data_IF_754931222065
#
_entry.id   IF_754931222065
#
_cell.length_a   1.000
_cell.length_b   1.000
_cell.length_c   1.000
_cell.angle_alpha   90.00
_cell.angle_beta   90.00
_cell.angle_gamma   90.00
#
_symmetry.space_group_name_H-M   'P 1'
#
loop_
_entity.id
_entity.type
_entity.pdbx_description
1 polymer ?
#
# COMPACT_ATOMS: atom_id res chain seq x y z
N UNK A 1 4.37 -4.70 -12.05
CA UNK A 1 5.62 -3.97 -11.22
C UNK A 1 5.29 -4.48 -9.39
N UNK A 2 6.89 -4.61 -9.64
CA UNK A 2 7.17 -5.25 -8.08
C UNK A 2 6.95 -3.77 -7.69
N UNK A 3 6.36 -3.91 -6.00
CA UNK A 3 6.34 -2.31 -5.10
C UNK A 3 7.87 -2.39 -4.85
N UNK A 4 8.11 -1.08 -4.31
CA UNK A 4 8.98 -1.07 -3.47
C UNK A 4 9.09 -1.54 -2.03
N UNK A 5 10.36 -1.52 -1.14
CA UNK A 5 10.66 -2.32 0.05
C UNK A 5 9.96 -0.96 0.86
N UNK A 6 9.24 -1.60 1.93
CA UNK A 6 8.57 -1.03 2.90
C UNK A 6 9.17 -0.19 3.47
N UNK A 7 9.02 1.35 3.41
CA UNK A 7 9.05 2.11 4.00
C UNK A 7 9.85 2.28 5.56
N UNK A 8 9.06 1.89 6.48
CA UNK A 8 8.91 1.64 7.55
C UNK A 8 10.03 0.22 8.31
N UNK A 9 10.00 -0.33 7.73
CA UNK A 9 10.80 -1.91 8.01
C UNK A 9 11.91 -2.25 6.96
N UNK A 10 11.70 -1.75 5.72
CA UNK A 10 12.83 -1.76 4.57
C UNK A 10 12.69 -3.30 4.30
N UNK A 11 11.55 -3.90 4.62
CA UNK A 11 11.55 -5.74 4.25
C UNK A 11 10.46 -5.60 2.72
N UNK A 12 10.80 -6.04 2.05
CA UNK A 12 9.62 -6.59 0.74
C UNK A 12 8.64 -6.84 1.23
N UNK A 13 7.84 -7.14 1.57
CA UNK A 13 6.60 -7.44 2.02
C UNK A 13 5.23 -6.72 1.80
N UNK A 14 5.62 -5.82 1.08
CA UNK A 14 3.93 -4.98 0.38
C UNK A 14 2.98 -5.55 -0.81
N UNK A 15 1.97 -5.54 -0.15
CA UNK A 15 0.78 -5.99 -0.98
C UNK A 15 0.26 -5.46 -0.95
N UNK A 16 -0.72 -5.10 -1.93
CA UNK A 16 -1.92 -4.09 -2.54
C UNK A 16 -3.07 -4.95 -2.45
N UNK A 17 -3.90 -4.52 -1.89
CA UNK A 17 -5.36 -4.69 -1.23
C UNK A 17 -6.29 -3.81 -1.65
N UNK A 18 -7.42 -4.32 -2.10
CA UNK A 18 -8.19 -3.39 -2.30
C UNK A 18 -9.59 -3.28 -1.52
N UNK A 19 -10.38 -2.00 -0.94
CA UNK A 19 -11.36 -2.21 -0.07
C UNK A 19 -13.09 -2.92 -1.09
N UNK A 20 -13.78 -3.60 0.00
CA UNK A 20 -14.65 -4.19 -0.67
C UNK A 20 -15.82 -2.82 -0.18
N UNK A 21 -15.64 -1.45 0.14
CA UNK A 21 -16.30 -0.50 0.15
C UNK A 21 -16.45 0.11 -1.30
N UNK A 22 -17.77 1.24 -1.38
CA UNK A 22 -18.33 1.60 -2.45
C UNK A 22 -18.57 3.19 -2.23
N UNK A 23 -17.69 3.42 -2.88
CA UNK A 23 -16.52 3.38 -4.17
C UNK A 23 -15.21 2.67 -3.34
N UNK A 24 -14.59 1.83 -4.58
CA UNK A 24 -13.24 0.81 -3.82
C UNK A 24 -12.58 1.66 -3.85
N UNK A 25 -11.69 1.14 -2.56
CA UNK A 25 -10.62 2.16 -1.92
C UNK A 25 -9.20 1.14 -2.35
N UNK A 26 -8.02 1.60 -2.47
CA UNK A 26 -6.78 0.60 -2.76
C UNK A 26 -6.14 1.16 -1.72
N UNK A 27 -4.83 0.39 -1.51
CA UNK A 27 -4.52 0.84 -0.06
C UNK A 27 -2.90 -0.62 -0.26
N UNK A 28 -1.79 -0.46 0.33
CA UNK A 28 -0.97 -1.12 0.73
C UNK A 28 -0.55 -1.73 1.75
N UNK A 29 0.01 -2.46 2.35
CA UNK A 29 0.38 -3.08 3.59
C UNK A 29 1.75 -3.77 3.49
N UNK A 30 2.41 -3.67 4.84
CA UNK A 30 3.22 -4.78 4.90
C UNK A 30 3.01 -5.43 5.90
N UNK A 31 3.15 -6.81 5.11
CA UNK A 31 2.79 -8.24 6.00
C UNK A 31 3.91 -8.36 7.05
N UNK A 32 4.83 -7.57 7.28
CA UNK A 32 6.28 -7.84 8.13
C UNK A 32 5.75 -6.97 9.52
N UNK A 33 6.16 -5.68 9.23
CA UNK A 33 5.80 -4.94 10.53
C UNK A 33 4.01 -4.16 10.14
N UNK A 34 3.04 -4.72 9.71
CA UNK A 34 2.12 -4.28 10.14
C UNK A 34 1.92 -2.76 9.00
N UNK A 35 2.62 -1.91 8.61
CA UNK A 35 2.51 -0.42 8.39
C UNK A 35 1.88 -0.75 7.18
N UNK A 36 0.13 0.40 7.08
CA UNK A 36 -0.25 0.02 5.93
C UNK A 36 -0.03 1.80 5.24
N UNK A 37 -0.65 2.38 3.91
CA UNK A 37 -1.34 3.31 3.27
C UNK A 37 -2.83 3.63 3.98
N UNK A 38 -2.88 5.03 3.40
CA UNK A 38 -4.83 5.38 3.90
C UNK A 38 -5.33 4.71 2.71
N UNK A 39 -6.37 4.59 2.38
CA UNK A 39 -7.51 4.65 0.83
C UNK A 39 -7.36 5.26 0.67
N UNK A 40 -7.10 4.97 -0.81
CA UNK A 40 -7.31 6.03 -2.07
C UNK A 40 -8.13 5.22 -3.23
N UNK A 41 -8.40 6.24 -3.86
CA UNK A 41 -9.60 6.22 -4.79
C UNK A 41 -9.11 5.11 -6.24
N UNK A 42 -7.27 5.25 -5.87
CA UNK A 42 -6.57 4.33 -7.12
C UNK A 42 -5.74 3.78 -7.13
N UNK A 43 -5.12 2.97 -7.40
CA UNK A 43 -3.88 1.99 -6.93
C UNK A 43 -2.73 3.00 -7.06
N UNK A 44 -2.62 4.05 -8.47
CA UNK A 44 -1.29 4.55 -8.15
C UNK A 44 -1.50 5.39 -7.37
N UNK A 45 -2.75 5.80 -6.63
CA UNK A 45 -2.34 7.02 -5.56
C UNK A 45 -1.99 6.07 -4.41
N UNK A 46 -2.60 5.14 -4.17
CA UNK A 46 -1.95 4.35 -2.80
C UNK A 46 -0.42 3.82 -3.09
N UNK A 47 0.08 3.35 -4.50
CA UNK A 47 1.45 3.14 -4.39
C UNK A 47 1.89 4.31 -4.19
N UNK A 48 1.73 5.83 -4.84
CA UNK A 48 2.70 6.64 -4.44
C UNK A 48 2.95 7.70 -3.05
N UNK A 49 1.64 7.07 -2.36
CA UNK A 49 2.18 7.43 -0.91
C UNK A 49 2.78 6.21 -0.30
N UNK A 50 2.91 5.37 -0.62
CA UNK A 50 3.91 3.92 -0.38
C UNK A 50 5.53 4.62 -0.53
N UNK A 51 5.41 4.52 -1.76
CA UNK A 51 7.07 5.33 -1.87
C UNK A 51 7.18 6.72 -1.17
N UNK A 52 5.93 7.57 -1.06
CA UNK A 52 6.99 8.63 -0.35
C UNK A 52 7.06 8.74 1.06
N UNK A 53 7.23 7.70 1.81
CA UNK A 53 7.79 7.43 3.19
C UNK A 53 9.29 7.28 3.64
#
# INVERSE_FOLDING_TARGET
MALPVCPNCGMDSGKRLISDTVPEKYFVVCETCGYMTKPHPTQTAATKEWLMR
#
